data_IF_251374714834
#
_entry.id   IF_251374714834
#
_cell.length_a   1.000
_cell.length_b   1.000
_cell.length_c   1.000
_cell.angle_alpha   90.00
_cell.angle_beta   90.00
_cell.angle_gamma   90.00
#
_symmetry.space_group_name_H-M   'P 1'
#
loop_
_entity.id
_entity.type
_entity.pdbx_description
1 polymer ?
#
# COMPACT_ATOMS: atom_id res chain seq x y z
N UNK A 1 -10.03 -6.02 5.42
CA UNK A 1 -9.63 -4.69 7.04
C UNK A 1 -8.16 -5.44 6.90
N UNK A 2 -7.39 -4.90 5.95
CA UNK A 2 -5.61 -4.77 6.71
C UNK A 2 -5.26 -3.85 6.71
N UNK A 3 -5.09 -3.44 7.81
CA UNK A 3 -4.60 -2.51 8.71
C UNK A 3 -3.05 -2.52 9.02
N UNK A 4 -2.33 -1.35 9.22
CA UNK A 4 -0.96 -1.11 9.56
C UNK A 4 -0.97 0.18 10.83
N UNK A 5 -0.13 0.12 11.52
CA UNK A 5 -0.30 1.26 12.68
C UNK A 5 0.75 2.51 12.05
N UNK A 6 0.71 3.25 12.75
CA UNK A 6 1.51 4.42 12.65
C UNK A 6 2.95 4.82 12.55
N UNK A 7 3.47 3.32 13.45
CA UNK A 7 4.97 2.77 13.57
C UNK A 7 5.65 2.25 12.42
N UNK A 8 4.30 1.15 12.21
CA UNK A 8 4.97 0.68 10.69
C UNK A 8 5.00 1.94 9.29
N UNK A 9 4.03 2.62 9.45
CA UNK A 9 3.91 4.02 8.53
C UNK A 9 5.50 4.84 8.54
N UNK A 10 5.53 5.15 9.45
CA UNK A 10 7.09 6.07 10.01
C UNK A 10 8.44 4.88 9.38
N UNK A 11 8.00 3.24 9.91
CA UNK A 11 9.35 2.84 9.47
C UNK A 11 9.42 2.63 7.71
N UNK A 12 8.22 2.44 7.21
CA UNK A 12 8.06 2.37 5.80
C UNK A 12 8.61 3.75 5.03
N UNK A 13 8.41 4.84 5.61
CA UNK A 13 9.18 6.35 5.25
C UNK A 13 10.34 6.34 5.19
N UNK A 14 11.00 5.45 6.41
CA UNK A 14 12.40 5.65 6.24
C UNK A 14 13.11 5.03 4.73
N UNK A 15 12.39 3.68 5.22
CA UNK A 15 12.97 2.58 3.65
C UNK A 15 12.73 3.02 2.33
N UNK A 16 11.48 3.52 2.12
CA UNK A 16 11.06 4.07 0.89
C UNK A 16 10.91 5.70 0.72
N UNK A 17 12.00 6.85 1.91
CA UNK A 17 12.41 8.20 1.32
C UNK A 17 12.87 8.41 -0.53
N UNK A 18 13.66 7.12 -1.38
CA UNK A 18 13.71 8.13 -2.12
C UNK A 18 12.41 7.33 -3.11
N UNK A 19 11.42 7.03 -3.20
CA UNK A 19 10.24 6.90 -3.70
C UNK A 19 9.04 7.73 -3.42
N UNK A 20 9.16 9.14 -4.39
CA UNK A 20 7.93 10.00 -4.17
C UNK A 20 6.53 9.49 -4.14
N UNK A 21 6.23 8.61 -5.16
CA UNK A 21 5.18 8.10 -5.06
C UNK A 21 4.66 7.29 -3.62
N UNK A 22 5.42 6.44 -3.29
CA UNK A 22 5.73 6.12 -1.91
C UNK A 22 5.59 6.83 -0.80
N UNK A 23 5.94 8.02 -0.99
CA UNK A 23 5.34 9.15 0.59
C UNK A 23 4.27 9.44 0.59
N UNK A 24 3.65 9.60 -1.15
CA UNK A 24 2.08 10.43 -1.26
C UNK A 24 1.66 9.07 -0.90
N UNK A 25 1.56 7.57 -1.16
CA UNK A 25 0.36 6.61 -0.80
C UNK A 25 0.87 6.12 1.14
N UNK A 26 2.19 6.57 1.44
CA UNK A 26 2.04 6.26 3.02
C UNK A 26 1.29 7.48 3.76
N UNK A 27 1.23 8.83 3.45
CA UNK A 27 0.34 9.87 3.35
C UNK A 27 -1.13 9.47 3.57
N UNK A 28 -1.40 9.44 2.33
CA UNK A 28 -2.73 8.59 2.14
C UNK A 28 -2.97 7.39 3.43
N UNK A 29 -2.10 6.37 3.45
CA UNK A 29 -2.55 5.36 4.35
C UNK A 29 -2.40 5.70 5.86
N UNK A 30 -1.62 7.06 6.12
CA UNK A 30 -1.92 7.58 7.82
C UNK A 30 -3.09 8.57 7.65
N UNK A 31 -3.90 8.91 6.54
CA UNK A 31 -4.89 9.80 6.63
C UNK A 31 -6.15 8.77 6.77
N UNK A 32 -6.20 7.70 6.43
CA UNK A 32 -6.87 6.34 6.36
C UNK A 32 -6.79 5.60 7.69
N UNK A 33 -6.17 6.06 9.08
CA UNK A 33 -6.34 5.67 10.07
C UNK A 33 -5.07 3.95 9.85
N UNK A 34 -4.25 4.00 8.95
CA UNK A 34 -3.83 2.47 8.58
C UNK A 34 -4.82 1.70 7.34
N UNK A 35 -5.66 1.79 7.26
CA UNK A 35 -6.44 1.19 6.75
C UNK A 35 -6.43 1.49 5.23
N UNK A 36 -5.26 0.04 5.14
CA UNK A 36 -4.80 -0.26 3.37
C UNK A 36 -6.13 -0.16 2.11
N UNK A 37 -7.57 -0.72 2.13
CA UNK A 37 -8.58 -0.78 1.52
C UNK A 37 -8.71 0.59 1.27
N UNK A 38 -8.96 1.21 2.16
CA UNK A 38 -9.58 2.87 2.25
C UNK A 38 -8.94 3.79 1.33
N UNK A 39 -7.14 4.15 2.09
CA UNK A 39 -6.28 4.80 1.35
C UNK A 39 -5.86 4.10 -0.01
N UNK A 40 -6.28 2.99 -0.44
CA UNK A 40 -5.74 2.30 -1.82
C UNK A 40 -7.54 3.10 -2.74
N UNK A 41 -8.31 2.83 -2.25
CA UNK A 41 -9.69 3.47 -2.76
C UNK A 41 -9.57 4.92 -2.99
N UNK A 42 -9.21 5.77 -1.83
CA UNK A 42 -8.80 6.89 -2.25
C UNK A 42 -7.53 7.42 -2.87
N UNK A 43 -6.43 6.60 -3.03
CA UNK A 43 -5.25 6.81 -4.37
C UNK A 43 -6.12 6.44 -5.71
N UNK A 44 -7.24 5.87 -6.18
CA UNK A 44 -7.70 5.16 -7.10
C UNK A 44 -8.51 6.30 -7.53
N UNK A 45 -9.70 6.96 -6.46
CA UNK A 45 -10.19 8.01 -6.92
C UNK A 45 -9.33 9.44 -7.20
N UNK A 46 -8.15 10.06 -6.70
CA UNK A 46 -7.35 10.87 -7.23
C UNK A 46 -6.82 10.76 -8.44
N UNK A 47 -6.73 9.42 -9.00
CA UNK A 47 -6.06 9.59 -10.71
C UNK A 47 -7.27 9.27 -11.20
N UNK A 48 -8.21 9.27 -11.01
CA UNK A 48 -10.03 9.43 -11.51
C UNK A 48 -10.29 7.86 -12.47
N UNK A 49 -9.74 6.99 -11.35
CA UNK A 49 -10.77 5.70 -11.53
C UNK A 49 -12.17 5.70 -10.46
N UNK A 50 -12.85 5.19 -10.97
CA UNK A 50 -14.10 4.37 -10.24
C UNK A 50 -13.80 3.08 -9.61
N UNK A 51 -13.25 2.68 -8.65
CA UNK A 51 -12.82 1.23 -8.20
C UNK A 51 -14.41 1.09 -7.64
N UNK A 52 -14.95 0.11 -8.95
CA UNK A 52 -16.65 -0.25 -8.38
C UNK A 52 -16.47 -1.53 -7.42
N UNK A 53 -15.27 -2.32 -7.10
CA UNK A 53 -14.96 -3.17 -6.09
C UNK A 53 -13.69 -3.08 -5.29
N UNK A 54 -14.22 -4.18 -4.30
CA UNK A 54 -13.04 -3.61 -3.02
C UNK A 54 -11.94 -5.12 -3.18
N UNK A 55 -11.80 -5.57 -3.96
CA UNK A 55 -11.44 -6.82 -4.06
C UNK A 55 -9.80 -6.79 -5.22
N UNK A 56 -9.94 -5.82 -5.01
CA UNK A 56 -8.72 -5.01 -6.41
C UNK A 56 -7.05 -5.20 -5.45
N UNK A 57 -7.44 -5.01 -4.03
CA UNK A 57 -6.18 -4.89 -3.17
C UNK A 57 -5.85 -6.46 -2.75
N UNK A 58 -6.61 -7.80 -2.73
CA UNK A 58 -6.47 -9.32 -2.82
C UNK A 58 -5.69 -9.42 -4.07
N UNK A 59 -6.58 -9.08 -5.31
CA UNK A 59 -6.12 -9.18 -6.53
C UNK A 59 -5.05 -9.00 -6.48
N UNK A 60 -4.11 -7.58 -6.69
CA UNK A 60 -2.48 -6.98 -6.17
C UNK A 60 -1.77 -7.38 -5.80
N UNK A 61 -2.15 -8.41 -4.40
CA UNK A 61 -1.23 -9.05 -3.92
C UNK A 61 -1.29 -10.34 -4.02
N UNK A 62 -1.93 -11.18 -4.93
CA UNK A 62 -1.46 -12.02 -5.40
C UNK A 62 -1.07 -12.47 -6.62
N UNK A 63 -1.00 -11.11 -7.51
CA UNK A 63 0.00 -10.60 -8.74
C UNK A 63 0.90 -10.35 -7.71
N UNK A 64 1.34 -9.58 -7.25
CA UNK A 64 2.51 -9.32 -6.00
C UNK A 64 3.46 -10.71 -5.47
N UNK A 65 2.39 -11.60 -5.44
CA UNK A 65 2.86 -12.64 -4.53
C UNK A 65 4.29 -13.53 -5.31
N UNK A 66 4.31 -13.65 -6.54
CA UNK A 66 5.50 -14.38 -6.63
C UNK A 66 6.48 -13.31 -6.48
N UNK A 67 6.79 -12.52 -7.22
CA UNK A 67 7.69 -11.05 -6.64
C UNK A 67 8.27 -11.33 -5.60
N UNK A 68 7.78 -10.85 -4.49
CA UNK A 68 7.34 -11.25 -3.04
C UNK A 68 7.71 -12.04 -2.55
N UNK A 69 7.48 -13.52 -2.91
CA UNK A 69 8.02 -15.19 -2.24
C UNK A 69 8.55 -15.21 -3.00
N UNK A 70 9.40 -14.88 -4.15
CA UNK A 70 10.71 -15.39 -4.86
C UNK A 70 12.15 -14.52 -3.93
N UNK A 71 13.14 -15.05 -3.98
CA UNK A 71 13.99 -15.08 -3.28
C UNK A 71 14.56 -14.07 -2.67
N UNK A 72 13.90 -12.96 -3.55
CA UNK A 72 15.20 -11.44 -3.33
C UNK A 72 14.43 -10.61 -2.34
N UNK A 73 13.20 -10.93 -1.22
CA UNK A 73 12.72 -10.27 -0.27
C UNK A 73 12.55 -11.40 0.85
N UNK A 74 13.09 -12.50 0.58
CA UNK A 74 13.36 -13.83 1.56
C UNK A 74 14.62 -13.73 2.54
N UNK A 75 15.61 -12.96 2.43
CA UNK A 75 16.59 -12.94 3.15
C UNK A 75 16.83 -11.56 3.56
N UNK A 76 16.22 -11.01 4.65
CA UNK A 76 16.86 -10.60 5.75
C UNK A 76 16.43 -10.90 6.98
#
# INVERSE_FOLDING_TARGET
>A
MTTITSQAIARYRDQLAHCPEAMQALDTIEDCEGNLEDAALTLGIQVGQQPDRNDWLEGLAKRCRVAICEGVFRRR
#
